data_IF_392705136241
#
_entry.id   IF_392705136241
#
_cell.length_a   1.000
_cell.length_b   1.000
_cell.length_c   1.000
_cell.angle_alpha   90.00
_cell.angle_beta   90.00
_cell.angle_gamma   90.00
#
_symmetry.space_group_name_H-M   'P 1'
#
loop_
_entity.id
_entity.type
_entity.pdbx_description
1 polymer ?
#
# COMPACT_ATOMS: atom_id res chain seq x y z
N UNK A 1 -32.87 -48.70 -61.34
CA UNK A 1 -31.38 -47.95 -62.06
C UNK A 1 -31.71 -46.66 -61.22
N UNK A 2 -30.22 -46.34 -61.48
CA UNK A 2 -29.24 -44.93 -60.63
C UNK A 2 -29.93 -43.37 -60.94
N UNK A 3 -30.01 -42.59 -60.17
CA UNK A 3 -29.83 -41.55 -60.51
C UNK A 3 -28.64 -40.79 -59.91
N UNK A 4 -27.85 -40.09 -60.74
CA UNK A 4 -26.80 -39.31 -59.73
C UNK A 4 -26.72 -38.05 -59.36
N UNK A 5 -26.08 -37.95 -58.33
CA UNK A 5 -25.05 -36.36 -58.23
C UNK A 5 -25.23 -35.09 -58.40
N UNK A 6 -25.91 -34.31 -57.56
CA UNK A 6 -25.14 -32.65 -57.28
C UNK A 6 -24.73 -32.43 -56.18
N UNK A 7 -23.24 -31.96 -55.82
CA UNK A 7 -22.26 -31.55 -54.94
C UNK A 7 -22.39 -29.79 -54.93
N UNK A 8 -22.66 -29.51 -53.56
CA UNK A 8 -22.07 -27.91 -53.60
C UNK A 8 -22.03 -27.67 -52.11
N UNK A 9 -20.55 -27.83 -51.74
CA UNK A 9 -19.73 -27.32 -51.37
C UNK A 9 -20.86 -26.16 -49.75
N UNK A 10 -20.66 -26.57 -48.78
CA UNK A 10 -20.53 -25.54 -47.56
C UNK A 10 -18.90 -25.78 -46.94
N UNK A 11 -18.08 -24.36 -46.56
CA UNK A 11 -16.72 -24.87 -45.91
C UNK A 11 -17.39 -24.59 -44.66
N UNK A 12 -16.17 -25.87 -44.27
CA UNK A 12 -15.92 -25.59 -42.46
C UNK A 12 -15.48 -24.59 -42.46
N UNK A 13 -16.39 -23.73 -41.11
CA UNK A 13 -15.66 -22.98 -40.45
C UNK A 13 -14.96 -23.13 -39.41
N UNK A 14 -13.99 -23.07 -39.41
CA UNK A 14 -12.71 -23.12 -38.26
C UNK A 14 -12.84 -22.42 -37.42
N UNK A 15 -13.94 -22.30 -36.24
CA UNK A 15 -14.10 -21.22 -35.04
C UNK A 15 -12.90 -21.54 -34.37
N UNK A 16 -12.32 -19.66 -34.52
CA UNK A 16 -11.36 -19.67 -34.05
C UNK A 16 -11.33 -19.83 -32.25
N UNK A 17 -10.61 -20.67 -32.05
CA UNK A 17 -10.64 -21.32 -30.35
C UNK A 17 -9.40 -20.39 -29.35
N UNK A 18 -9.42 -19.53 -30.16
CA UNK A 18 -8.12 -18.39 -29.23
C UNK A 18 -8.45 -17.54 -28.76
N UNK A 19 -9.80 -16.82 -28.24
CA UNK A 19 -10.18 -15.89 -27.90
C UNK A 19 -11.15 -16.43 -26.39
N UNK A 20 -11.24 -17.93 -26.30
CA UNK A 20 -11.92 -17.93 -25.00
C UNK A 20 -10.83 -18.30 -24.05
N UNK A 21 -9.21 -18.69 -24.27
CA UNK A 21 -8.10 -18.66 -23.52
C UNK A 21 -7.43 -17.72 -23.15
N UNK A 22 -7.94 -16.33 -23.73
CA UNK A 22 -7.22 -15.23 -23.92
C UNK A 22 -8.08 -14.45 -22.61
N UNK A 23 -9.54 -14.75 -22.80
CA UNK A 23 -10.61 -14.07 -21.63
C UNK A 23 -10.46 -14.70 -20.43
N UNK A 24 -10.08 -16.26 -20.61
CA UNK A 24 -9.89 -16.87 -19.32
C UNK A 24 -8.85 -16.45 -18.49
N UNK A 25 -7.37 -16.54 -19.05
CA UNK A 25 -6.20 -15.45 -18.42
C UNK A 25 -6.41 -14.45 -17.90
N UNK A 26 -7.31 -13.56 -18.32
CA UNK A 26 -7.16 -12.37 -18.19
C UNK A 26 -8.31 -12.01 -17.17
N UNK A 27 -9.65 -13.09 -16.95
CA UNK A 27 -10.43 -13.39 -15.80
C UNK A 27 -9.85 -13.86 -14.53
N UNK A 28 -9.06 -14.87 -14.34
CA UNK A 28 -8.30 -15.51 -13.53
C UNK A 28 -7.11 -14.75 -13.27
N UNK A 29 -6.11 -13.29 -14.26
CA UNK A 29 -5.41 -12.10 -13.30
C UNK A 29 -6.06 -11.29 -12.49
N UNK A 30 -7.37 -10.98 -13.10
CA UNK A 30 -7.97 -9.86 -12.44
C UNK A 30 -8.45 -10.18 -11.21
N UNK A 31 -9.07 -11.74 -10.76
CA UNK A 31 -9.51 -12.42 -9.80
C UNK A 31 -8.12 -12.37 -8.79
N UNK A 32 -6.96 -12.55 -9.44
CA UNK A 32 -5.51 -12.45 -8.31
C UNK A 32 -5.26 -11.18 -8.02
N UNK A 33 -5.22 -10.27 -8.69
CA UNK A 33 -5.11 -8.69 -8.24
C UNK A 33 -5.91 -8.68 -7.24
N UNK A 34 -7.77 -8.81 -7.64
CA UNK A 34 -8.44 -7.91 -6.39
C UNK A 34 -7.89 -9.10 -5.38
N UNK A 35 -7.72 -10.07 -5.54
CA UNK A 35 -7.40 -10.74 -4.12
C UNK A 35 -6.15 -10.67 -3.23
N UNK A 36 -5.33 -9.69 -4.09
CA UNK A 36 -3.99 -9.39 -3.30
C UNK A 36 -4.56 -8.03 -2.99
N UNK A 37 -5.38 -6.99 -4.03
CA UNK A 37 -5.35 -5.74 -3.48
C UNK A 37 -6.46 -6.01 -1.94
N UNK A 38 -7.76 -7.07 -2.02
CA UNK A 38 -8.35 -7.13 -0.46
C UNK A 38 -7.07 -7.13 0.92
N UNK A 39 -6.40 -8.34 0.14
CA UNK A 39 -5.25 -8.60 1.44
C UNK A 39 -4.45 -7.37 1.99
N UNK A 40 -4.17 -6.88 1.05
CA UNK A 40 -3.11 -5.24 1.50
C UNK A 40 -4.03 -4.65 2.04
N UNK A 41 -5.24 -4.24 1.87
CA UNK A 41 -6.05 -3.50 2.48
C UNK A 41 -7.10 -3.90 3.86
N UNK A 42 -7.06 -5.13 3.95
CA UNK A 42 -6.78 -5.87 5.06
C UNK A 42 -5.71 -5.70 6.27
N UNK A 43 -4.67 -5.78 5.40
CA UNK A 43 -3.02 -5.56 5.81
C UNK A 43 -2.88 -4.29 6.45
N UNK A 44 -3.10 -3.15 5.60
CA UNK A 44 -3.54 -1.94 5.74
C UNK A 44 -4.33 -1.76 7.28
N UNK A 45 -5.56 -1.86 7.29
CA UNK A 45 -6.03 -2.05 8.42
C UNK A 45 -5.54 -3.02 9.96
N UNK A 46 -4.56 -4.06 9.36
CA UNK A 46 -4.17 -4.58 10.89
C UNK A 46 -3.33 -3.78 11.49
N UNK A 47 -2.48 -3.05 10.36
CA UNK A 47 -1.33 -1.54 10.91
C UNK A 47 -2.24 -0.64 11.58
N UNK A 48 -3.27 -0.70 12.63
CA UNK A 48 -3.85 -0.18 13.40
C UNK A 48 -3.38 1.45 13.96
N UNK A 49 -3.84 2.37 13.15
CA UNK A 49 -3.35 3.36 13.36
C UNK A 49 -2.60 4.14 14.64
N UNK A 50 -3.38 3.39 15.54
CA UNK A 50 -3.32 3.61 17.58
C UNK A 50 -1.45 2.99 17.45
N UNK A 51 -1.28 1.85 16.82
CA UNK A 51 -0.10 1.28 17.07
C UNK A 51 1.32 2.45 16.87
N UNK A 52 1.25 2.85 15.43
CA UNK A 52 2.57 3.51 15.02
C UNK A 52 1.89 5.01 15.71
N UNK A 53 0.86 5.51 16.55
CA UNK A 53 0.92 6.86 16.95
C UNK A 53 1.60 6.32 18.26
N UNK A 54 1.21 5.52 18.91
CA UNK A 54 1.83 5.08 20.55
C UNK A 54 3.40 4.63 20.15
N UNK A 55 3.81 4.35 18.97
CA UNK A 55 5.08 3.84 18.41
C UNK A 55 5.81 5.13 18.64
N UNK A 56 5.40 5.88 17.71
CA UNK A 56 5.86 7.61 17.70
C UNK A 56 5.54 8.18 19.18
N UNK A 57 4.77 8.03 19.75
CA UNK A 57 5.05 9.08 21.45
C UNK A 57 5.34 8.48 22.01
N UNK A 58 5.90 6.84 22.08
CA UNK A 58 6.73 6.47 22.83
C UNK A 58 8.59 7.06 22.52
N UNK A 59 8.56 7.11 20.93
CA UNK A 59 10.10 7.03 20.41
C UNK A 59 10.46 8.55 20.78
N UNK A 60 9.24 9.61 21.01
CA UNK A 60 9.32 11.07 20.98
C UNK A 60 9.79 11.35 22.41
N UNK A 61 9.13 10.79 23.64
CA UNK A 61 8.88 10.41 24.84
C UNK A 61 10.05 9.97 25.07
N UNK A 62 10.80 8.81 24.65
CA UNK A 62 12.26 8.38 25.60
C UNK A 62 13.35 9.26 25.02
N UNK A 63 13.20 10.58 24.01
CA UNK A 63 14.52 11.42 23.85
C UNK A 63 14.61 12.23 25.17
N UNK A 64 16.11 12.41 26.04
CA UNK A 64 16.15 13.24 26.85
C UNK A 64 17.04 14.84 26.28
N UNK A 65 16.49 15.75 27.54
CA UNK A 65 16.81 16.69 27.41
C UNK A 65 15.57 17.73 26.96
N UNK A 66 14.32 17.23 26.63
CA UNK A 66 12.94 18.80 26.36
C UNK A 66 12.04 18.11 27.51
N UNK A 67 11.21 19.50 27.63
CA UNK A 67 10.13 19.50 28.23
C UNK A 67 9.08 18.73 27.46
N UNK A 68 8.32 18.16 28.56
CA UNK A 68 6.82 17.49 27.82
C UNK A 68 5.77 18.26 27.17
N UNK A 69 5.97 19.55 27.45
CA UNK A 69 5.26 20.50 26.39
C UNK A 69 5.88 20.52 25.34
N UNK A 70 7.11 20.45 25.15
CA UNK A 70 7.52 20.23 23.71
C UNK A 70 6.99 18.85 23.36
N UNK A 71 7.27 17.69 24.15
CA UNK A 71 7.25 16.54 23.50
C UNK A 71 5.83 16.54 22.60
N UNK A 72 4.94 16.79 23.19
CA UNK A 72 3.11 16.69 23.23
C UNK A 72 3.47 17.90 21.91
N UNK A 73 3.63 18.78 21.87
CA UNK A 73 3.94 19.57 20.24
C UNK A 73 4.72 19.24 19.53
N UNK A 74 6.21 18.30 19.55
CA UNK A 74 6.99 17.80 18.46
C UNK A 74 6.26 16.31 17.91
N UNK A 75 5.07 15.54 18.52
CA UNK A 75 4.89 14.57 18.72
C UNK A 75 3.07 14.75 17.66
N UNK A 76 2.45 16.09 18.01
CA UNK A 76 1.23 16.51 17.07
C UNK A 76 1.93 16.92 15.73
N UNK A 77 2.77 17.29 16.30
CA UNK A 77 3.76 17.72 14.68
C UNK A 77 4.08 16.80 13.42
N UNK A 78 5.16 15.64 14.12
CA UNK A 78 5.17 14.32 13.48
C UNK A 78 4.01 13.88 13.13
N UNK A 79 2.95 13.62 13.76
CA UNK A 79 1.60 13.11 13.46
C UNK A 79 0.78 13.49 12.21
N UNK A 80 1.47 14.99 11.80
CA UNK A 80 1.15 15.64 10.56
C UNK A 80 1.64 15.47 8.93
N UNK A 81 2.76 14.68 9.28
CA UNK A 81 3.64 14.09 8.05
C UNK A 81 4.17 12.64 8.33
N UNK A 82 3.19 11.73 7.90
CA UNK A 82 3.68 10.42 8.12
C UNK A 82 4.77 10.04 7.76
N UNK A 83 5.76 10.90 6.78
CA UNK A 83 6.85 10.52 6.40
C UNK A 83 7.92 10.77 6.87
N UNK A 84 8.09 12.08 7.95
CA UNK A 84 8.72 12.95 8.69
C UNK A 84 8.71 11.67 10.03
N UNK A 85 7.01 11.23 10.38
CA UNK A 85 7.04 10.40 11.43
C UNK A 85 7.74 8.74 11.43
N UNK A 86 7.38 8.41 10.36
CA UNK A 86 8.05 7.09 10.04
C UNK A 86 9.89 7.43 9.95
N UNK A 87 10.17 8.06 9.62
CA UNK A 87 11.94 8.58 9.41
C UNK A 87 12.54 8.67 10.74
N UNK A 88 11.48 9.44 11.58
CA UNK A 88 12.08 10.06 13.14
C UNK A 88 11.95 8.67 13.83
N UNK A 89 10.82 7.42 13.62
CA UNK A 89 10.80 6.20 14.64
C UNK A 89 12.16 5.26 14.02
N UNK A 90 12.47 5.58 12.73
CA UNK A 90 13.32 4.65 11.92
C UNK A 90 14.90 4.92 12.63
N UNK A 91 15.21 6.05 12.99
CA UNK A 91 16.12 6.73 13.18
C UNK A 91 17.33 6.42 14.50
N UNK A 92 18.20 6.52 14.89
CA UNK A 92 18.70 6.25 15.96
C UNK A 92 18.42 7.73 16.72
N UNK A 93 19.10 7.67 18.11
CA UNK A 93 18.88 8.89 19.38
C UNK A 93 18.95 9.95 19.24
N UNK A 94 20.80 10.14 18.41
CA UNK A 94 21.09 10.84 17.97
C UNK A 94 20.57 12.11 16.93
N UNK A 95 20.22 11.37 15.94
CA UNK A 95 19.40 11.67 14.78
C UNK A 95 18.17 12.31 15.06
N UNK A 96 17.44 11.13 16.08
CA UNK A 96 16.27 12.05 17.26
C UNK A 96 16.17 13.23 17.66
N UNK A 97 17.58 13.29 18.41
CA UNK A 97 17.79 14.53 19.19
C UNK A 97 17.80 16.10 18.11
N UNK A 98 18.83 15.84 16.92
CA UNK A 98 18.68 16.45 16.02
C UNK A 98 17.51 16.96 15.48
N UNK A 99 16.73 15.98 15.31
CA UNK A 99 15.01 15.94 14.53
C UNK A 99 13.95 17.11 15.76
N UNK A 100 14.53 16.74 16.71
CA UNK A 100 13.65 17.19 18.13
C UNK A 100 14.33 19.02 18.14
N UNK A 101 15.69 18.94 18.17
CA UNK A 101 16.46 20.04 17.95
C UNK A 101 15.80 21.31 16.78
N UNK A 102 15.63 20.65 15.83
CA UNK A 102 15.10 21.66 14.42
C UNK A 102 13.60 21.87 14.51
N UNK A 103 12.87 20.56 15.46
CA UNK A 103 11.60 21.10 15.35
C UNK A 103 11.32 22.10 16.67
N UNK A 104 12.08 22.07 17.54
CA UNK A 104 12.45 23.39 18.86
C UNK A 104 12.24 24.86 17.69
N UNK A 105 13.40 24.88 16.86
CA UNK A 105 13.83 26.25 16.19
C UNK A 105 12.45 26.40 15.74
N UNK A 106 11.43 25.42 14.95
CA UNK A 106 10.30 25.88 14.22
C UNK A 106 9.23 26.28 15.07
N UNK A 107 8.92 25.50 16.01
CA UNK A 107 7.99 25.52 17.03
C UNK A 107 7.91 26.67 17.72
N UNK A 108 9.16 27.50 18.35
CA UNK A 108 9.42 28.63 18.69
C UNK A 108 9.37 29.98 18.18
N UNK A 109 9.27 29.72 16.93
CA UNK A 109 8.43 30.94 15.85
C UNK A 109 7.79 30.76 15.10
#
# INVERSE_FOLDING_TARGET
MSFASTKKRHGSFVKRQHGKKARFMEDMMNGIFEGVYERLDKLTDTIHPFSFGKQLRQSVMEVQGFNERFFNAAFRYLMKDRTEAEIFVLTNEEGKKDTLNDLCTRIRN
#
